data_IF_411051360213
#
_entry.id   IF_411051360213
#
_cell.length_a   1.000
_cell.length_b   1.000
_cell.length_c   1.000
_cell.angle_alpha   90.00
_cell.angle_beta   90.00
_cell.angle_gamma   90.00
#
_symmetry.space_group_name_H-M   'P 1'
#
loop_
_entity.id
_entity.type
_entity.pdbx_description
1 polymer ?
#
# COMPACT_ATOMS: atom_id res chain seq x y z
N UNK A 1 -33.44 25.31 -44.58
CA UNK A 1 -32.24 24.62 -44.07
C UNK A 1 -31.31 25.63 -43.28
N UNK A 2 -30.95 26.96 -43.30
CA UNK A 2 -30.47 27.50 -42.72
C UNK A 2 -30.28 27.49 -41.17
N UNK A 3 -31.95 27.28 -40.46
CA UNK A 3 -32.43 27.18 -39.32
C UNK A 3 -32.13 25.84 -38.30
N UNK A 4 -32.10 24.79 -39.45
CA UNK A 4 -31.78 23.45 -38.92
C UNK A 4 -29.97 23.16 -38.94
N UNK A 5 -29.38 23.90 -39.15
CA UNK A 5 -27.97 23.90 -39.29
C UNK A 5 -27.32 24.68 -37.99
N UNK A 6 -28.42 25.75 -37.92
CA UNK A 6 -27.96 26.32 -36.74
C UNK A 6 -28.29 25.64 -35.42
N UNK A 7 -29.35 24.79 -35.31
CA UNK A 7 -29.77 24.42 -34.14
C UNK A 7 -28.88 23.07 -34.34
N UNK A 8 -28.42 22.51 -35.09
CA UNK A 8 -27.20 21.25 -34.93
C UNK A 8 -25.90 21.93 -34.53
N UNK A 9 -25.62 22.91 -34.66
CA UNK A 9 -24.33 23.54 -34.17
C UNK A 9 -24.29 24.09 -32.88
N UNK A 10 -25.71 24.73 -32.16
CA UNK A 10 -25.47 24.59 -31.01
C UNK A 10 -25.92 23.81 -29.99
N UNK A 11 -26.05 22.81 -30.41
CA UNK A 11 -26.48 21.51 -29.96
C UNK A 11 -24.89 20.60 -29.83
N UNK A 12 -24.52 20.80 -30.90
CA UNK A 12 -22.97 20.29 -30.94
C UNK A 12 -21.91 21.30 -29.36
N UNK A 13 -21.79 22.34 -29.27
CA UNK A 13 -20.95 22.98 -28.45
C UNK A 13 -21.48 22.99 -27.01
N UNK A 14 -22.55 22.00 -26.68
CA UNK A 14 -23.65 21.92 -25.37
C UNK A 14 -22.62 20.68 -24.35
N UNK A 15 -21.97 19.60 -25.90
CA UNK A 15 -21.29 18.77 -24.94
C UNK A 15 -19.77 18.60 -24.73
N UNK A 16 -19.88 18.73 -23.19
CA UNK A 16 -18.39 18.82 -23.07
C UNK A 16 -17.92 20.05 -22.34
N UNK A 17 -18.04 21.16 -21.35
CA UNK A 17 -17.89 21.41 -20.60
C UNK A 17 -17.53 20.51 -19.10
N UNK A 18 -16.31 19.86 -18.86
CA UNK A 18 -15.66 19.45 -17.42
C UNK A 18 -15.43 20.50 -17.03
N UNK A 19 -16.64 21.25 -16.03
CA UNK A 19 -16.70 22.31 -14.95
C UNK A 19 -15.67 21.80 -13.95
N UNK A 20 -14.60 21.78 -13.83
CA UNK A 20 -13.77 22.08 -12.90
C UNK A 20 -14.43 22.81 -11.54
N UNK A 21 -14.73 22.29 -10.13
CA UNK A 21 -15.01 22.75 -9.33
C UNK A 21 -14.09 23.84 -8.95
N UNK A 22 -14.81 25.12 -8.72
CA UNK A 22 -13.80 25.98 -7.83
C UNK A 22 -13.21 25.71 -6.32
N UNK A 23 -12.75 26.58 -5.83
CA UNK A 23 -12.35 26.12 -4.68
C UNK A 23 -13.74 26.46 -3.87
N UNK A 24 -14.26 27.66 -4.09
CA UNK A 24 -15.75 28.82 -3.52
C UNK A 24 -16.67 27.47 -3.57
N UNK A 25 -17.05 26.79 -4.54
CA UNK A 25 -18.38 25.42 -5.01
C UNK A 25 -17.78 24.35 -4.20
N UNK A 26 -16.67 24.13 -3.89
CA UNK A 26 -16.19 22.97 -2.66
C UNK A 26 -16.33 23.44 -1.45
N UNK A 27 -16.07 24.19 -0.92
CA UNK A 27 -16.43 25.04 0.55
C UNK A 27 -17.78 25.36 0.44
N UNK A 28 -18.87 25.49 -0.44
CA UNK A 28 -20.33 25.55 0.03
C UNK A 28 -20.75 23.97 -0.06
N UNK A 29 -20.19 22.85 -0.51
CA UNK A 29 -20.33 21.28 -0.45
C UNK A 29 -19.65 21.15 0.80
N UNK A 30 -19.01 21.83 1.64
CA UNK A 30 -17.93 21.36 2.78
C UNK A 30 -16.44 21.28 3.12
N UNK A 31 -16.23 20.96 1.43
CA UNK A 31 -14.92 20.59 1.38
C UNK A 31 -14.06 21.75 1.11
N UNK A 32 -12.30 21.14 2.09
CA UNK A 32 -11.18 22.25 1.83
C UNK A 32 -10.36 21.88 0.21
N UNK A 33 -10.80 22.33 -0.55
CA UNK A 33 -9.82 21.87 -1.95
C UNK A 33 -8.66 21.90 -1.43
N UNK A 34 -7.76 22.91 -1.00
CA UNK A 34 -6.28 22.66 -1.03
C UNK A 34 -5.42 21.89 -0.19
N UNK A 35 -6.60 21.36 1.01
CA UNK A 35 -6.04 19.96 1.63
C UNK A 35 -6.84 19.08 2.29
N UNK A 36 -7.50 18.99 0.99
CA UNK A 36 -8.41 17.65 0.60
C UNK A 36 -7.56 16.74 -0.35
N UNK A 37 -7.27 15.81 -0.16
CA UNK A 37 -6.56 14.60 -1.23
C UNK A 37 -7.62 13.22 -1.26
N UNK A 38 -7.17 13.19 -2.99
CA UNK A 38 -8.16 11.93 -3.29
C UNK A 38 -8.64 10.70 -2.59
N UNK A 39 -7.56 10.19 -2.03
CA UNK A 39 -7.07 9.09 -1.12
C UNK A 39 -7.96 9.05 0.10
N UNK A 40 -8.28 10.49 0.62
CA UNK A 40 -9.37 10.49 1.63
C UNK A 40 -10.83 10.42 1.23
N UNK A 41 -11.19 10.85 0.03
CA UNK A 41 -12.32 10.69 -0.85
C UNK A 41 -12.80 8.68 -1.12
N UNK A 42 -11.85 8.23 -1.15
CA UNK A 42 -11.77 6.38 -1.54
C UNK A 42 -12.08 5.82 -0.37
N UNK A 43 -11.68 6.79 0.76
CA UNK A 43 -12.21 5.81 2.19
C UNK A 43 -13.14 6.07 2.31
N UNK A 44 -14.13 7.16 1.90
CA UNK A 44 -15.74 7.82 2.20
C UNK A 44 -16.71 6.35 2.49
N UNK A 45 -16.34 5.25 0.94
CA UNK A 45 -17.06 4.44 1.03
C UNK A 45 -16.75 3.16 2.47
N UNK A 46 -16.28 2.70 3.25
CA UNK A 46 -15.67 2.71 4.51
C UNK A 46 -16.67 2.74 5.35
N UNK A 47 -17.14 4.34 4.82
CA UNK A 47 -18.42 5.24 5.78
C UNK A 47 -19.83 4.68 5.85
N UNK A 48 -20.11 4.29 4.74
CA UNK A 48 -21.56 4.59 3.83
C UNK A 48 -22.03 5.53 3.40
N UNK A 49 -20.33 6.73 2.94
CA UNK A 49 -21.08 8.04 2.36
C UNK A 49 -20.22 8.18 0.95
N UNK A 50 -20.89 7.05 0.42
CA UNK A 50 -21.19 6.90 -1.10
C UNK A 50 -21.85 8.44 -1.93
N UNK A 51 -22.17 9.27 -1.27
CA UNK A 51 -22.88 9.93 -1.33
C UNK A 51 -22.11 11.47 -1.97
N UNK A 52 -21.41 11.50 -1.27
CA UNK A 52 -20.27 12.95 -0.72
C UNK A 52 -18.87 12.12 -1.68
N UNK A 53 -18.92 11.23 -2.28
CA UNK A 53 -17.41 10.61 -2.73
C UNK A 53 -17.65 11.24 -4.09
N UNK A 54 -18.63 11.36 -4.67
CA UNK A 54 -18.82 11.96 -6.17
C UNK A 54 -18.13 13.69 -6.20
N UNK A 55 -18.39 14.16 -5.50
CA UNK A 55 -18.12 15.62 -5.09
C UNK A 55 -16.99 15.64 -4.63
N UNK A 56 -16.39 14.69 -3.46
CA UNK A 56 -14.82 14.92 -3.11
C UNK A 56 -14.20 14.75 -4.10
N UNK A 57 -14.42 13.81 -5.07
CA UNK A 57 -13.53 13.41 -6.31
C UNK A 57 -13.28 14.81 -7.32
N UNK A 58 -13.98 15.56 -7.08
CA UNK A 58 -14.30 16.53 -7.94
C UNK A 58 -13.48 18.16 -7.34
N UNK A 59 -13.36 17.83 -6.11
CA UNK A 59 -12.56 18.67 -5.08
C UNK A 59 -11.57 18.50 -4.98
N UNK A 60 -11.05 17.01 -4.42
CA UNK A 60 -9.58 16.79 -4.32
C UNK A 60 -8.55 17.03 -5.23
N UNK A 61 -7.69 17.02 -4.70
CA UNK A 61 -6.05 17.14 -5.42
C UNK A 61 -5.65 15.87 -5.55
N UNK A 62 -4.84 15.21 -6.38
CA UNK A 62 -4.65 14.31 -6.54
C UNK A 62 -3.09 13.99 -5.95
N UNK A 63 -3.33 13.04 -4.76
CA UNK A 63 -2.36 11.94 -4.13
C UNK A 63 -1.04 12.12 -4.83
N UNK A 64 -0.04 13.09 -4.79
CA UNK A 64 1.46 12.52 -4.96
C UNK A 64 1.34 11.33 -3.23
N UNK A 65 1.10 10.57 -3.47
CA UNK A 65 1.10 9.53 -2.22
C UNK A 65 2.09 9.81 -1.18
N UNK A 66 2.54 9.91 -0.01
CA UNK A 66 3.52 9.82 0.63
C UNK A 66 4.82 8.24 0.13
N UNK A 67 5.91 8.08 -0.03
CA UNK A 67 5.90 6.92 -0.16
C UNK A 67 5.69 5.82 0.83
N UNK A 68 5.39 5.84 2.24
CA UNK A 68 4.93 5.45 3.20
C UNK A 68 3.59 4.58 2.73
N UNK A 69 2.36 5.42 1.95
CA UNK A 69 1.65 5.12 1.74
C UNK A 69 1.17 4.12 0.07
N UNK A 70 2.06 4.25 -0.87
CA UNK A 70 2.42 3.84 -2.33
C UNK A 70 2.31 2.04 -1.87
N UNK A 71 1.59 1.19 -2.32
CA UNK A 71 1.71 -0.43 -2.47
C UNK A 71 2.80 -0.57 -4.24
N UNK A 72 3.43 -1.01 -3.68
CA UNK A 72 4.12 -1.57 -5.28
C UNK A 72 3.71 -2.98 -5.59
N UNK A 73 4.33 -3.25 -6.38
CA UNK A 73 3.95 -4.84 -7.19
C UNK A 73 5.06 -5.34 -7.02
N UNK A 74 6.66 -5.18 -6.84
CA UNK A 74 7.26 -5.95 -6.89
C UNK A 74 8.79 -5.13 -5.75
N UNK A 75 9.54 -6.20 -5.52
CA UNK A 75 10.41 -5.40 -4.66
C UNK A 75 11.82 -6.17 -4.96
N UNK A 76 12.98 -5.53 -4.89
CA UNK A 76 14.80 -6.01 -4.97
C UNK A 76 15.35 -6.02 -3.58
N UNK A 77 15.45 -6.71 -2.47
CA UNK A 77 16.52 -5.95 -2.11
C UNK A 77 17.93 -6.50 -2.25
N UNK A 78 18.44 -5.75 -2.62
CA UNK A 78 20.27 -6.01 -2.56
C UNK A 78 21.13 -5.57 -1.88
N UNK A 79 21.82 -6.72 -1.36
CA UNK A 79 22.96 -6.42 -0.10
C UNK A 79 24.27 -7.14 -0.86
N UNK A 80 24.92 -7.15 0.02
CA UNK A 80 26.64 -7.35 0.16
C UNK A 80 26.81 -8.41 1.08
N UNK A 81 27.16 -10.13 0.61
CA UNK A 81 27.23 -11.22 1.94
C UNK A 81 28.32 -10.61 2.57
N UNK A 82 29.51 -9.74 1.99
CA UNK A 82 30.76 -8.99 2.41
C UNK A 82 30.13 -7.91 4.12
N UNK A 83 28.88 -7.61 3.58
CA UNK A 83 28.75 -6.30 4.80
C UNK A 83 27.87 -6.92 5.59
N UNK A 84 27.38 -8.62 5.66
CA UNK A 84 26.82 -8.77 7.20
C UNK A 84 26.92 -8.66 8.44
N UNK A 85 28.33 -8.89 8.13
CA UNK A 85 29.16 -8.68 9.54
C UNK A 85 28.82 -7.28 10.32
N UNK A 86 28.31 -6.24 9.12
CA UNK A 86 27.93 -4.64 9.82
C UNK A 86 26.93 -4.62 9.73
N UNK A 87 25.76 -5.85 9.36
CA UNK A 87 24.32 -5.59 9.18
C UNK A 87 23.74 -7.16 9.40
N UNK A 88 23.91 -7.57 11.06
CA UNK A 88 23.38 -8.87 11.02
C UNK A 88 22.15 -8.97 11.09
N UNK A 89 21.34 -8.11 11.41
CA UNK A 89 20.02 -7.84 11.03
C UNK A 89 19.32 -7.96 9.77
N UNK A 90 19.82 -7.97 8.84
CA UNK A 90 19.54 -8.06 7.62
C UNK A 90 19.91 -9.05 7.05
N UNK A 91 21.20 -9.71 7.92
CA UNK A 91 21.33 -11.20 7.47
C UNK A 91 20.17 -12.02 8.00
N UNK A 92 19.86 -11.81 9.47
CA UNK A 92 18.68 -12.46 9.65
C UNK A 92 16.97 -12.80 9.05
N UNK A 93 16.94 -11.58 8.57
CA UNK A 93 15.89 -11.30 7.95
C UNK A 93 15.95 -12.32 6.80
N UNK A 94 16.94 -12.14 6.16
CA UNK A 94 17.23 -13.20 5.05
C UNK A 94 17.22 -14.94 5.51
N UNK A 95 18.03 -14.98 6.74
CA UNK A 95 18.07 -16.23 6.56
C UNK A 95 16.71 -17.49 7.82
N UNK A 96 16.13 -16.36 7.97
CA UNK A 96 14.96 -16.81 8.93
C UNK A 96 13.76 -17.33 8.38
N UNK A 97 13.22 -17.25 6.80
CA UNK A 97 12.46 -17.59 6.74
C UNK A 97 11.26 -16.58 5.64
N UNK A 98 11.32 -15.51 6.77
CA UNK A 98 10.57 -14.30 6.24
C UNK A 98 10.57 -13.92 4.85
N UNK A 99 11.47 -13.93 4.45
CA UNK A 99 10.83 -13.24 2.84
C UNK A 99 10.55 -14.10 2.00
N UNK A 100 10.12 -15.24 2.51
CA UNK A 100 9.26 -16.43 2.12
C UNK A 100 7.95 -16.20 1.80
N UNK A 101 7.40 -15.21 2.85
CA UNK A 101 6.10 -14.63 3.01
C UNK A 101 5.21 -13.84 1.76
N UNK A 102 6.42 -13.30 0.90
CA UNK A 102 6.34 -11.96 0.20
C UNK A 102 7.09 -12.81 -1.47
N UNK A 103 5.93 -13.53 -1.86
CA UNK A 103 6.83 -14.05 -3.45
C UNK A 103 7.07 -12.89 -4.18
N UNK A 104 6.41 -11.23 -4.14
CA UNK A 104 7.09 -10.33 -4.67
C UNK A 104 8.16 -9.66 -4.08
N UNK A 105 9.20 -10.00 -3.45
CA UNK A 105 10.11 -9.61 -3.29
C UNK A 105 11.44 -10.66 -3.80
N UNK A 106 12.25 -9.66 -4.38
CA UNK A 106 13.97 -10.32 -4.41
C UNK A 106 14.91 -10.27 -3.98
N UNK A 107 15.81 -11.25 -3.81
CA UNK A 107 16.78 -10.92 -2.80
C UNK A 107 17.73 -11.20 -3.94
N UNK A 108 18.99 -10.24 -4.23
CA UNK A 108 19.70 -9.71 -5.04
C UNK A 108 20.96 -9.40 -4.41
N UNK A 109 21.99 -10.67 -4.45
CA UNK A 109 22.95 -10.31 -4.11
C UNK A 109 24.57 -9.68 -5.07
N UNK A 110 24.62 -8.15 -4.69
CA UNK A 110 25.53 -7.14 -5.23
C UNK A 110 26.57 -6.78 -4.04
N UNK A 111 28.00 -7.00 -4.81
CA UNK A 111 29.48 -6.47 -4.46
C UNK A 111 29.43 -5.24 -3.76
N UNK A 112 29.78 -4.93 -2.39
CA UNK A 112 30.38 -3.62 -2.02
C UNK A 112 29.42 -2.51 -1.49
N UNK A 113 28.03 -2.89 -2.28
CA UNK A 113 27.19 -2.22 -1.80
C UNK A 113 26.54 -2.24 -0.22
N UNK A 114 26.02 -1.60 0.37
CA UNK A 114 25.25 -1.19 1.90
C UNK A 114 24.04 -1.44 1.46
N UNK A 115 22.94 -2.14 2.25
CA UNK A 115 21.70 -3.06 2.19
C UNK A 115 20.60 -2.06 1.14
N UNK A 116 20.18 -2.40 0.43
CA UNK A 116 19.70 -1.29 -0.57
C UNK A 116 17.97 -1.83 -0.70
N UNK A 117 16.97 -1.22 -0.25
CA UNK A 117 15.60 -1.94 -1.19
C UNK A 117 15.31 -1.17 -2.29
N UNK A 118 14.85 -1.36 -3.59
CA UNK A 118 14.76 -1.05 -4.67
C UNK A 118 12.58 -1.18 -5.08
N UNK A 119 12.10 -0.42 -5.09
CA UNK A 119 10.70 -0.41 -5.52
C UNK A 119 10.58 -0.45 -6.63
N UNK A 120 9.53 -1.53 -7.21
CA UNK A 120 9.37 -1.67 -8.86
C UNK A 120 7.75 -1.60 -9.08
N UNK A 121 7.16 -0.73 -9.79
CA UNK A 121 6.35 -1.07 -10.78
C UNK A 121 5.84 -2.67 -11.12
N UNK A 122 4.23 -2.96 -11.71
CA UNK A 122 4.25 -3.97 -12.17
C UNK A 122 5.16 -4.10 -13.88
N UNK A 123 5.71 -3.25 -14.34
CA UNK A 123 5.74 -3.32 -15.46
C UNK A 123 7.31 -3.63 -14.76
N UNK A 124 8.61 -3.59 -14.02
CA UNK A 124 9.28 -3.58 -13.25
C UNK A 124 10.40 -2.47 -13.63
N UNK A 125 9.48 -0.89 -13.21
CA UNK A 125 10.23 -0.33 -13.83
C UNK A 125 10.78 0.35 -12.27
N UNK A 126 11.99 0.64 -11.86
CA UNK A 126 12.18 1.23 -10.40
C UNK A 126 11.22 3.02 -9.78
N UNK A 127 10.45 2.41 -8.92
CA UNK A 127 10.60 3.67 -8.66
C UNK A 127 10.37 4.41 -7.91
N UNK A 128 11.32 4.07 -6.59
CA UNK A 128 11.82 4.57 -5.68
C UNK A 128 13.20 3.44 -5.59
N UNK A 129 13.95 3.87 -4.15
CA UNK A 129 15.05 3.20 -4.08
C UNK A 129 15.42 3.78 -2.28
N UNK A 130 15.62 2.93 -1.59
CA UNK A 130 15.62 2.75 0.13
C UNK A 130 16.70 2.46 0.99
N UNK A 131 17.16 3.20 1.48
CA UNK A 131 18.66 2.38 2.35
C UNK A 131 17.83 2.05 3.68
N UNK A 132 18.33 0.41 4.08
CA UNK A 132 17.68 -0.21 4.89
C UNK A 132 18.85 0.00 5.89
N UNK A 133 20.14 0.45 5.72
CA UNK A 133 21.08 0.75 6.88
C UNK A 133 20.81 0.48 8.48
N UNK A 134 19.93 1.26 8.99
CA UNK A 134 19.59 1.79 9.81
C UNK A 134 18.24 1.01 9.96
N UNK A 135 17.87 -0.13 9.50
CA UNK A 135 16.59 -1.02 9.71
C UNK A 135 16.97 -2.21 10.82
N UNK A 136 15.60 -2.81 11.43
CA UNK A 136 15.90 -4.33 12.16
C UNK A 136 15.45 -4.83 11.48
N UNK A 137 15.45 -6.32 11.94
CA UNK A 137 14.33 -7.48 11.02
C UNK A 137 12.81 -7.60 11.02
N UNK A 138 12.55 -6.18 12.62
CA UNK A 138 10.77 -6.26 12.05
C UNK A 138 10.76 -5.53 11.38
N UNK A 139 11.18 -4.36 11.20
CA UNK A 139 10.89 -2.94 10.18
C UNK A 139 11.07 -3.85 8.76
N UNK A 140 12.19 -4.24 8.52
CA UNK A 140 11.79 -4.69 7.01
C UNK A 140 11.11 -5.44 6.96
N UNK A 141 10.34 -6.19 7.71
CA UNK A 141 9.34 -7.44 7.35
C UNK A 141 7.69 -6.06 7.54
N UNK A 142 7.73 -5.53 8.55
CA UNK A 142 6.41 -5.14 8.46
C UNK A 142 6.45 -3.85 7.18
N UNK A 143 7.68 -3.30 6.87
CA UNK A 143 7.55 -2.40 5.82
C UNK A 143 6.94 -3.00 4.50
N UNK A 144 7.60 -4.72 4.06
CA UNK A 144 7.14 -5.14 2.95
C UNK A 144 5.95 -6.07 3.42
N UNK A 145 5.47 -5.97 4.58
CA UNK A 145 3.97 -6.45 4.78
C UNK A 145 3.11 -5.23 4.08
N UNK A 146 3.68 -3.81 4.38
CA UNK A 146 2.25 -3.11 4.39
C UNK A 146 2.50 -2.50 3.01
N UNK A 147 3.84 -2.41 2.38
CA UNK A 147 3.88 -2.07 1.00
C UNK A 147 3.86 -2.47 -0.26
N UNK A 148 3.92 -3.82 -0.36
CA UNK A 148 3.62 -4.99 -1.58
C UNK A 148 2.59 -5.39 -1.24
N UNK A 149 2.19 -5.40 -3.05
CA UNK A 149 1.13 -6.51 -3.13
C UNK A 149 1.24 -7.64 -2.87
N UNK A 150 -0.21 -8.13 -1.96
CA UNK A 150 -0.38 -9.15 -1.97
C UNK A 150 -0.90 -9.80 -2.67
N UNK A 151 -0.43 -10.19 -3.38
CA UNK A 151 -1.43 -11.28 -4.68
C UNK A 151 -2.57 -11.93 -3.87
N UNK A 152 -3.63 -12.13 -4.72
CA UNK A 152 -4.74 -12.35 -4.27
C UNK A 152 -4.92 -14.04 -3.74
N UNK A 153 -4.00 -14.57 -3.39
CA UNK A 153 -4.69 -15.39 -2.29
C UNK A 153 -4.75 -15.44 -1.10
N UNK A 154 -5.93 -14.68 -1.03
CA UNK A 154 -6.21 -14.61 0.58
C UNK A 154 -6.83 -15.70 1.54
N UNK A 155 -5.95 -15.17 2.96
CA UNK A 155 -6.20 -16.11 3.48
C UNK A 155 -5.34 -14.56 4.66
N UNK A 156 -6.38 -13.85 5.43
CA UNK A 156 -6.54 -13.06 5.70
C UNK A 156 -6.11 -13.84 7.31
N UNK A 157 -5.05 -13.38 7.92
CA UNK A 157 -4.33 -13.79 9.03
C UNK A 157 -5.03 -12.83 10.24
N UNK A 158 -6.09 -13.42 11.07
CA UNK A 158 -6.38 -13.45 11.75
C UNK A 158 -5.76 -15.19 12.60
N UNK A 159 -4.95 -15.40 12.74
CA UNK A 159 -4.57 -16.29 13.72
C UNK A 159 -5.36 -16.60 15.10
N UNK A 160 -6.34 -17.02 14.73
CA UNK A 160 -6.89 -17.85 16.26
C UNK A 160 -5.82 -19.05 16.53
N UNK A 161 -5.29 -19.43 17.58
CA UNK A 161 -4.08 -20.35 17.98
C UNK A 161 -5.31 -20.98 18.13
N UNK A 162 -5.63 -22.33 17.18
CA UNK A 162 -6.30 -23.42 17.86
C UNK A 162 -5.53 -24.32 18.29
N UNK A 163 -5.94 -24.53 19.64
CA UNK A 163 -5.14 -25.63 20.55
C UNK A 163 -5.27 -26.85 20.24
N UNK A 164 -4.78 -27.23 19.18
CA UNK A 164 -4.55 -29.11 18.79
C UNK A 164 -4.41 -29.93 20.42
N UNK A 165 -5.81 -30.27 20.61
CA UNK A 165 -5.59 -31.42 22.07
C UNK A 165 -5.63 -32.81 21.31
N UNK A 166 -3.96 -32.93 21.52
CA UNK A 166 -4.10 -34.66 21.14
C UNK A 166 -4.09 -35.04 22.38
N UNK A 167 -4.89 -35.74 22.37
CA UNK A 167 -5.42 -36.89 23.72
C UNK A 167 -4.04 -37.62 23.68
N UNK A 168 -3.23 -37.88 24.81
CA UNK A 168 -2.15 -39.08 24.85
C UNK A 168 -1.82 -38.95 26.38
N UNK A 169 -2.28 -40.01 27.29
CA UNK A 169 -2.26 -39.77 28.62
C UNK A 169 -1.16 -39.49 29.39
N UNK A 170 -0.70 -38.19 30.27
CA UNK A 170 -0.14 -37.95 31.03
C UNK A 170 -0.72 -37.21 32.51
N UNK A 171 -0.59 -37.97 33.51
CA UNK A 171 -1.10 -38.05 34.72
C UNK A 171 -0.30 -36.27 35.77
N UNK A 172 -1.22 -35.26 35.57
CA UNK A 172 -0.73 -34.11 36.26
C UNK A 172 -2.18 -33.35 37.04
N UNK A 173 -2.13 -33.92 38.24
CA UNK A 173 -2.45 -33.69 39.69
C UNK A 173 -1.99 -31.73 39.77
N UNK A 174 -2.60 -31.05 39.15
CA UNK A 174 -2.19 -29.71 39.35
C UNK A 174 -3.46 -29.43 40.71
N UNK A 175 -2.65 -29.89 42.20
CA UNK A 175 -3.57 -28.80 43.22
C UNK A 175 -3.10 -27.80 43.13
N UNK A 176 -3.83 -26.37 42.89
CA UNK A 176 -4.03 -25.30 43.43
C UNK A 176 -4.80 -25.61 44.49
N UNK A 177 -3.43 -25.55 45.90
CA UNK A 177 -4.10 -25.00 46.92
C UNK A 177 -4.08 -23.69 47.42
N UNK A 178 -5.24 -23.03 47.43
CA UNK A 178 -5.44 -21.86 47.67
C UNK A 178 -5.13 -21.98 49.54
#
# INVERSE_FOLDING_TARGET
MQKLVLFTLVAITCQQTHAEFTAADCRELGFIKAQLMCSSCDKLDDFGLETLKTPCKQCCTLDQQPAAQRTYAKAILEVCTCKFRAYPQIQAFIQSGRPAKFPNLQIKYVRGLDPVVKLLDAAGKVQETLSITKWNTDTVEEFFETHLAKDGKGKSSYSVVEEAVDDDDDDYLLTNKV
#
